data_IF_034018225284
#
_entry.id   IF_034018225284
#
_cell.length_a   1.000
_cell.length_b   1.000
_cell.length_c   1.000
_cell.angle_alpha   90.00
_cell.angle_beta   90.00
_cell.angle_gamma   90.00
#
_symmetry.space_group_name_H-M   'P 1'
#
loop_
_entity.id
_entity.type
_entity.pdbx_description
1 polymer ?
#
# COMPACT_ATOMS: atom_id res chain seq x y z
N UNK A 1 -9.05 12.19 -18.20
CA UNK A 1 -8.61 10.98 -19.41
C UNK A 1 -7.75 10.50 -18.78
N UNK A 2 -7.63 9.27 -18.27
CA UNK A 2 -6.40 8.85 -17.85
C UNK A 2 -5.31 8.17 -18.95
N UNK A 3 -4.27 8.75 -19.02
CA UNK A 3 -3.18 8.74 -20.00
C UNK A 3 -3.38 6.93 -20.52
N UNK A 4 -3.42 6.77 -21.83
CA UNK A 4 -3.32 5.09 -22.31
C UNK A 4 -2.37 3.87 -21.03
N UNK A 5 -1.07 5.22 -21.45
CA UNK A 5 0.25 4.42 -20.69
C UNK A 5 -0.09 3.57 -19.37
N UNK A 6 -1.26 4.98 -18.64
CA UNK A 6 -1.34 4.33 -17.03
C UNK A 6 -1.96 3.35 -17.03
N UNK A 7 -3.04 3.30 -17.90
CA UNK A 7 -4.07 2.28 -17.71
C UNK A 7 -3.03 0.76 -17.81
N UNK A 8 -2.46 0.94 -19.10
CA UNK A 8 -1.73 -0.49 -19.51
C UNK A 8 -0.84 -0.90 -18.47
N UNK A 9 -0.14 -0.29 -17.75
CA UNK A 9 0.54 0.02 -16.39
C UNK A 9 -0.20 -0.77 -14.84
N UNK A 10 -0.95 -0.15 -14.78
CA UNK A 10 -1.85 -0.49 -14.05
C UNK A 10 -2.30 -2.01 -14.00
N UNK A 11 -2.70 -2.09 -15.58
CA UNK A 11 -3.24 -3.16 -15.70
C UNK A 11 -2.27 -4.40 -15.39
N UNK A 12 -0.84 -4.24 -15.69
CA UNK A 12 0.30 -5.40 -15.74
C UNK A 12 0.72 -4.92 -14.20
N UNK A 13 0.15 -4.93 -13.36
CA UNK A 13 1.06 -4.55 -12.18
C UNK A 13 0.64 -6.06 -11.30
N UNK A 14 2.28 -6.56 -10.82
CA UNK A 14 2.58 -7.71 -10.60
C UNK A 14 3.40 -7.71 -9.46
N UNK A 15 2.90 -7.76 -8.51
CA UNK A 15 3.93 -8.12 -7.34
C UNK A 15 4.15 -6.85 -6.83
N UNK A 16 5.04 -6.48 -5.01
CA UNK A 16 5.22 -5.49 -5.09
C UNK A 16 6.40 -4.27 -6.22
N UNK A 17 7.48 -4.58 -6.48
CA UNK A 17 8.11 -4.30 -7.66
C UNK A 17 7.26 -3.31 -8.20
N UNK A 18 6.14 -3.93 -9.49
CA UNK A 18 5.54 -2.94 -10.26
C UNK A 18 4.56 -1.91 -9.37
N UNK A 19 4.49 -2.21 -8.06
CA UNK A 19 4.32 -1.14 -7.37
C UNK A 19 5.05 0.51 -7.17
N UNK A 20 6.00 0.51 -6.94
CA UNK A 20 7.17 1.09 -6.66
C UNK A 20 7.19 1.59 -8.16
N UNK A 21 7.90 0.93 -9.44
CA UNK A 21 7.67 1.20 -10.97
C UNK A 21 6.48 2.09 -11.35
N UNK A 22 5.45 1.60 -11.00
CA UNK A 22 4.15 2.70 -11.51
C UNK A 22 4.48 4.16 -10.63
N UNK A 23 4.85 4.44 -9.48
CA UNK A 23 5.15 5.01 -8.74
C UNK A 23 6.24 6.46 -9.43
N UNK A 24 7.52 5.53 -9.22
CA UNK A 24 8.65 6.36 -10.19
C UNK A 24 7.95 7.08 -11.53
N UNK A 25 7.29 5.73 -12.10
CA UNK A 25 6.51 6.01 -13.31
C UNK A 25 5.79 7.73 -13.49
N UNK A 26 5.28 7.88 -12.79
CA UNK A 26 4.22 9.04 -12.47
C UNK A 26 4.89 10.32 -11.50
N UNK A 27 6.43 9.82 -11.44
CA UNK A 27 7.68 10.73 -11.31
C UNK A 27 7.27 11.31 -10.04
N UNK A 28 7.01 9.97 -8.84
CA UNK A 28 7.14 10.30 -7.26
C UNK A 28 8.47 9.39 -6.74
N UNK A 29 9.48 9.94 -7.84
CA UNK A 29 10.20 8.90 -7.42
C UNK A 29 11.15 9.31 -6.11
N UNK A 30 11.53 10.66 -6.21
CA UNK A 30 12.11 11.29 -5.20
C UNK A 30 11.05 11.40 -3.49
N UNK A 31 10.04 10.99 -4.05
CA UNK A 31 9.25 10.51 -2.44
C UNK A 31 9.05 8.95 -2.45
N UNK A 32 9.45 8.18 -3.13
CA UNK A 32 9.71 6.35 -2.56
C UNK A 32 10.58 6.31 -1.36
N UNK A 33 10.19 5.25 -0.99
CA UNK A 33 10.86 4.74 0.03
C UNK A 33 11.63 3.55 -0.62
N UNK A 34 12.70 3.24 0.74
CA UNK A 34 13.45 1.68 0.08
C UNK A 34 12.45 0.55 0.00
N UNK A 35 11.91 0.12 -1.30
CA UNK A 35 11.46 -0.81 -1.79
C UNK A 35 11.41 -2.45 -0.72
N UNK A 36 12.89 -2.53 -0.47
CA UNK A 36 13.74 -3.57 0.37
C UNK A 36 13.41 -3.74 1.48
N UNK A 37 12.46 -2.73 2.24
CA UNK A 37 11.93 -2.41 3.87
C UNK A 37 11.03 -2.79 4.09
N UNK A 38 10.42 -3.96 4.91
CA UNK A 38 9.31 -4.17 5.36
C UNK A 38 8.96 -3.71 6.52
N UNK A 39 7.42 -3.46 6.52
CA UNK A 39 7.27 -2.61 8.24
C UNK A 39 6.95 -3.70 8.80
N UNK A 40 6.95 -3.67 10.35
CA UNK A 40 6.45 -4.40 11.11
C UNK A 40 4.79 -4.37 10.81
N UNK A 41 4.02 -5.17 10.94
CA UNK A 41 2.46 -5.40 10.85
C UNK A 41 1.93 -4.98 12.13
N UNK A 42 2.44 -5.06 13.40
CA UNK A 42 2.22 -4.31 14.37
C UNK A 42 2.34 -2.89 14.61
N UNK A 43 2.61 -2.04 14.00
CA UNK A 43 2.83 -0.79 13.94
C UNK A 43 1.72 0.15 13.68
N UNK A 44 0.29 -0.78 13.03
CA UNK A 44 -0.54 -0.14 12.31
C UNK A 44 -1.93 -0.76 13.53
N UNK A 45 -1.57 -1.31 14.93
CA UNK A 45 -2.26 -1.00 15.90
C UNK A 45 -3.62 -2.14 15.38
N UNK A 46 -3.58 -3.16 14.23
CA UNK A 46 -4.55 -4.02 13.44
C UNK A 46 -5.00 -5.19 14.50
N UNK A 47 -6.20 -5.34 14.49
CA UNK A 47 -6.96 -6.53 14.97
C UNK A 47 -5.99 -7.71 14.87
N UNK A 48 -5.81 -8.43 16.20
CA UNK A 48 -5.11 -9.78 16.14
C UNK A 48 -5.46 -10.47 14.88
N UNK A 49 -6.62 -10.75 15.40
CA UNK A 49 -7.38 -11.53 14.15
C UNK A 49 -6.75 -11.47 12.91
N UNK A 50 -6.59 -9.98 12.34
CA UNK A 50 -6.30 -9.71 10.80
C UNK A 50 -4.90 -9.55 10.70
N UNK A 51 -4.31 -10.03 11.58
CA UNK A 51 -3.01 -10.20 11.41
C UNK A 51 -2.41 -11.31 10.97
N UNK A 52 -2.59 -12.81 10.76
CA UNK A 52 -2.19 -13.86 9.82
C UNK A 52 -2.60 -13.54 8.80
N UNK A 53 -3.69 -12.46 7.95
CA UNK A 53 -3.49 -12.66 6.36
C UNK A 53 -2.54 -11.54 6.08
N UNK A 54 -2.08 -10.87 7.01
CA UNK A 54 -1.01 -9.87 6.42
C UNK A 54 0.22 -10.68 5.83
N UNK A 55 0.61 -10.65 4.42
CA UNK A 55 1.93 -11.00 4.73
C UNK A 55 3.16 -10.05 4.83
N UNK A 56 3.18 -8.94 4.08
CA UNK A 56 4.03 -8.35 4.12
C UNK A 56 3.37 -6.43 4.08
N UNK A 57 4.13 -5.64 4.71
CA UNK A 57 3.66 -4.52 4.55
C UNK A 57 4.57 -3.50 4.43
N UNK A 58 4.26 -2.73 2.82
CA UNK A 58 5.65 -1.66 2.48
C UNK A 58 5.43 -0.08 2.59
N UNK A 59 5.67 0.37 3.03
CA UNK A 59 5.30 1.86 3.00
C UNK A 59 6.15 2.64 1.61
N UNK A 60 5.19 3.09 0.58
CA UNK A 60 5.73 2.83 -0.94
C UNK A 60 6.05 4.54 -1.07
N UNK A 61 5.48 5.51 -0.60
CA UNK A 61 5.40 7.02 -0.78
C UNK A 61 5.22 7.42 0.43
N UNK A 62 5.78 8.50 1.05
CA UNK A 62 5.28 9.53 1.35
C UNK A 62 5.48 10.92 0.94
N UNK A 63 3.92 12.09 0.92
CA UNK A 63 4.29 13.50 -0.16
C UNK A 63 4.19 14.26 1.75
N UNK A 64 4.89 14.99 1.63
CA UNK A 64 4.84 16.21 2.73
C UNK A 64 4.39 15.69 3.82
N UNK A 65 4.28 13.96 4.64
CA UNK A 65 3.63 13.75 5.70
C UNK A 65 2.44 13.77 6.01
N UNK A 66 2.11 14.12 4.17
CA UNK A 66 0.02 14.35 4.58
C UNK A 66 -0.65 13.19 3.78
N UNK A 67 -0.29 12.73 2.75
CA UNK A 67 -0.48 11.39 2.17
C UNK A 67 0.89 10.59 1.92
N UNK A 68 0.22 9.18 3.28
CA UNK A 68 0.88 7.80 3.09
C UNK A 68 0.11 6.67 2.44
N UNK A 69 1.03 6.06 1.01
CA UNK A 69 1.10 5.55 0.50
C UNK A 69 1.64 3.86 1.04
N UNK A 70 0.65 2.94 1.14
CA UNK A 70 0.73 1.54 1.61
C UNK A 70 0.51 0.57 0.93
N UNK A 71 1.53 -0.14 0.26
CA UNK A 71 1.44 -1.57 0.00
C UNK A 71 1.20 -2.86 0.79
N UNK A 72 -0.17 -3.64 0.26
CA UNK A 72 -0.30 -4.44 1.65
C UNK A 72 -0.39 -5.45 0.80
N UNK A 73 0.39 -7.20 0.89
CA UNK A 73 0.51 -8.19 0.85
C UNK A 73 -0.33 -8.99 1.62
N UNK A 74 -1.07 -9.55 0.76
CA UNK A 74 -2.73 -10.03 1.78
C UNK A 74 -2.59 -11.88 0.84
N UNK A 75 -2.93 -12.52 2.28
CA UNK A 75 -3.42 -14.05 1.67
C UNK A 75 -4.68 -14.18 0.97
N UNK A 76 -5.74 -13.17 2.03
CA UNK A 76 -7.18 -13.45 1.56
C UNK A 76 -7.99 -11.77 1.54
N UNK A 77 -8.23 -11.33 0.62
CA UNK A 77 -9.34 -10.42 0.77
C UNK A 77 -10.58 -10.70 1.45
N UNK A 78 -10.92 -9.69 2.03
CA UNK A 78 -12.74 -10.06 2.94
C UNK A 78 -13.34 -8.70 3.30
N UNK A 79 -14.29 -8.49 2.83
CA UNK A 79 -14.69 -6.86 3.75
C UNK A 79 -14.87 -6.71 4.59
N UNK A 80 -14.93 -7.76 5.98
CA UNK A 80 -14.05 -6.89 7.39
C UNK A 80 -12.65 -6.81 7.70
N UNK A 81 -11.81 -7.71 6.46
CA UNK A 81 -10.46 -6.98 6.54
C UNK A 81 -10.27 -5.79 6.29
N UNK A 82 -10.54 -5.48 4.95
CA UNK A 82 -10.46 -3.99 4.14
C UNK A 82 -11.22 -3.15 5.39
N UNK A 83 -12.41 -3.37 5.75
CA UNK A 83 -12.52 -2.48 6.84
C UNK A 83 -12.22 -2.10 8.10
N UNK A 84 -11.25 -2.99 8.55
CA UNK A 84 -10.56 -3.04 9.74
C UNK A 84 -9.17 -2.42 9.56
N UNK A 85 -8.58 -2.37 8.87
CA UNK A 85 -7.44 -1.95 8.15
C UNK A 85 -7.44 -0.47 7.69
N UNK A 86 -8.61 -0.62 7.24
CA UNK A 86 -8.69 1.04 6.97
C UNK A 86 -9.22 1.84 8.13
N UNK A 87 -9.97 1.45 8.83
CA UNK A 87 -10.05 1.90 10.00
C UNK A 87 -8.75 2.45 10.78
N UNK A 88 -7.88 1.45 11.31
CA UNK A 88 -6.33 1.20 11.95
C UNK A 88 -5.71 2.47 11.33
N UNK A 89 -5.61 2.45 9.80
CA UNK A 89 -4.87 3.07 9.40
C UNK A 89 -5.21 4.88 9.30
N UNK A 90 -6.78 4.74 9.29
CA UNK A 90 -7.49 6.11 9.11
C UNK A 90 -7.24 7.14 10.81
N UNK A 91 -7.18 6.27 11.78
CA UNK A 91 -6.64 6.50 13.00
C UNK A 91 -5.41 6.72 13.61
N UNK A 92 -4.50 6.64 12.74
CA UNK A 92 -3.08 6.71 13.00
C UNK A 92 -2.56 7.95 12.17
N UNK A 93 -3.34 8.13 10.59
CA UNK A 93 -2.82 8.93 9.78
C UNK A 93 -3.91 9.90 8.88
N UNK A 94 -3.57 10.68 8.60
CA UNK A 94 -4.25 12.27 8.21
C UNK A 94 -5.22 11.56 6.81
N UNK A 95 -4.03 10.89 6.12
CA UNK A 95 -4.68 10.27 4.77
C UNK A 95 -3.86 8.94 4.71
N UNK A 96 -4.44 8.42 3.90
CA UNK A 96 -3.34 6.74 3.55
C UNK A 96 -4.30 6.98 2.32
N UNK A 97 -3.81 6.11 1.32
CA UNK A 97 -3.52 5.19 -0.18
C UNK A 97 -3.11 3.90 0.37
N UNK A 98 -4.07 2.97 0.22
CA UNK A 98 -4.14 1.83 0.60
C UNK A 98 -4.48 0.97 -0.69
N UNK A 99 -3.09 -0.03 -0.86
CA UNK A 99 -2.71 -0.97 -2.08
C UNK A 99 -3.10 -2.21 -1.58
N UNK A 100 -3.64 -3.47 -1.65
CA UNK A 100 -3.78 -4.68 -1.83
C UNK A 100 -3.36 -5.22 -2.68
N UNK A 101 -2.13 -6.42 -2.49
CA UNK A 101 -2.30 -7.59 -3.10
C UNK A 101 -2.32 -8.54 -2.65
N UNK A 102 -2.32 -10.17 -3.49
CA UNK A 102 -2.16 -11.05 -3.11
C UNK A 102 -0.68 -11.55 -4.17
#
# INVERSE_FOLDING_TARGET
>A
MIPIAIEEKVKNLKGIDSIFELFEFLGYKEHLFDKSYKRNKTDFNLPKDILPNIENVYSVFNIEKHLFCFAIEIKNISRPFLKAVSKSLLDNYIRALLIFTN
#
